data_IF_652841844381
#
_entry.id   IF_652841844381
#
_cell.length_a   1.000
_cell.length_b   1.000
_cell.length_c   1.000
_cell.angle_alpha   90.00
_cell.angle_beta   90.00
_cell.angle_gamma   90.00
#
_symmetry.space_group_name_H-M   'P 1'
#
loop_
_entity.id
_entity.type
_entity.pdbx_description
1 polymer ?
#
# COMPACT_ATOMS: atom_id res chain seq x y z
N UNK A 1 -30.27 0.06 1.61
CA UNK A 1 -29.35 -1.19 1.19
C UNK A 1 -28.01 -0.76 2.20
N UNK A 2 -27.37 -1.94 2.40
CA UNK A 2 -26.24 -1.59 3.52
C UNK A 2 -25.54 -1.28 2.44
N UNK A 3 -24.19 -0.65 2.98
CA UNK A 3 -23.18 -0.04 2.20
C UNK A 3 -21.92 -0.99 2.59
N UNK A 4 -21.11 -1.31 1.25
CA UNK A 4 -20.21 -2.47 1.69
C UNK A 4 -19.20 -1.92 2.86
N UNK A 5 -19.10 -0.88 2.91
CA UNK A 5 -18.35 0.15 3.70
C UNK A 5 -18.50 -0.50 4.81
N UNK A 6 -19.42 -0.23 5.76
CA UNK A 6 -20.16 -0.53 6.38
C UNK A 6 -20.38 -1.72 7.17
N UNK A 7 -20.51 -2.57 6.04
CA UNK A 7 -21.07 -4.21 5.97
C UNK A 7 -18.99 -4.63 6.48
N UNK A 8 -18.33 -4.49 5.91
CA UNK A 8 -16.97 -4.61 6.20
C UNK A 8 -16.67 -4.54 7.55
N UNK A 9 -16.94 -3.01 8.11
CA UNK A 9 -16.79 -2.46 9.32
C UNK A 9 -17.39 -3.74 10.16
N UNK A 10 -18.61 -4.00 10.10
CA UNK A 10 -19.25 -5.03 11.06
C UNK A 10 -18.79 -6.25 11.18
N UNK A 11 -18.08 -7.12 9.73
CA UNK A 11 -17.50 -8.24 9.89
C UNK A 11 -16.23 -8.33 10.42
N UNK A 12 -15.42 -7.28 10.41
CA UNK A 12 -13.76 -6.77 11.28
C UNK A 12 -14.45 -6.40 12.63
N UNK A 13 -15.27 -5.70 13.47
CA UNK A 13 -15.60 -5.70 15.10
C UNK A 13 -16.13 -7.44 15.36
N UNK A 14 -16.88 -7.95 14.49
CA UNK A 14 -17.40 -9.34 14.91
C UNK A 14 -15.95 -10.46 14.94
N UNK A 15 -15.14 -10.03 14.04
CA UNK A 15 -13.61 -11.04 14.36
C UNK A 15 -13.07 -10.58 15.42
N UNK A 16 -12.93 -9.38 15.70
CA UNK A 16 -12.35 -8.94 16.78
C UNK A 16 -13.04 -9.62 18.21
N UNK A 17 -14.28 -9.06 18.43
CA UNK A 17 -14.93 -9.70 19.17
C UNK A 17 -14.76 -11.29 19.71
N UNK A 18 -14.98 -12.22 18.49
CA UNK A 18 -14.82 -13.35 17.95
C UNK A 18 -13.42 -13.57 19.11
N UNK A 19 -12.47 -13.12 18.31
CA UNK A 19 -10.78 -13.97 18.98
C UNK A 19 -10.73 -13.18 19.80
N UNK A 20 -11.42 -11.95 20.43
CA UNK A 20 -10.97 -11.87 22.18
C UNK A 20 -11.83 -12.82 22.92
N UNK A 21 -12.97 -13.17 22.29
CA UNK A 21 -13.69 -14.42 23.32
C UNK A 21 -13.05 -15.58 23.50
N UNK A 22 -12.43 -15.55 22.58
CA UNK A 22 -12.16 -17.24 22.42
C UNK A 22 -10.52 -17.09 23.51
N UNK A 23 -9.92 -16.26 23.95
CA UNK A 23 -9.23 -15.49 24.80
C UNK A 23 -9.41 -15.68 25.53
N UNK A 24 -10.54 -15.19 26.03
CA UNK A 24 -11.11 -15.36 27.79
C UNK A 24 -11.67 -17.07 27.66
N UNK A 25 -12.21 -17.52 26.85
CA UNK A 25 -12.65 -19.11 27.03
C UNK A 25 -11.80 -19.53 27.36
N UNK A 26 -10.34 -19.83 26.60
CA UNK A 26 -9.30 -20.54 26.59
C UNK A 26 -8.36 -20.22 27.55
N UNK A 27 -8.74 -19.17 28.21
CA UNK A 27 -7.45 -18.57 29.27
C UNK A 27 -5.94 -18.17 28.59
N UNK A 28 -5.69 -18.16 27.13
CA UNK A 28 -4.28 -18.07 27.18
C UNK A 28 -5.01 -17.51 25.30
N UNK A 29 -4.11 -16.85 24.64
CA UNK A 29 -3.55 -16.96 23.35
C UNK A 29 -3.41 -17.39 22.80
N UNK A 30 -4.27 -18.59 22.21
CA UNK A 30 -3.99 -20.02 21.26
C UNK A 30 -3.76 -19.23 19.55
N UNK A 31 -3.12 -19.79 18.93
CA UNK A 31 -3.19 -19.65 17.52
C UNK A 31 -4.11 -19.53 16.64
N UNK A 32 -5.53 -19.80 17.44
CA UNK A 32 -6.55 -19.77 16.52
C UNK A 32 -7.23 -18.33 17.48
N UNK A 33 -7.40 -18.66 17.78
CA UNK A 33 -7.48 -16.22 18.52
C UNK A 33 -6.52 -15.57 17.79
N UNK A 34 -5.06 -15.58 17.41
CA UNK A 34 -4.33 -14.82 16.96
C UNK A 34 -4.55 -15.12 15.45
N UNK A 35 -4.82 -16.09 14.88
CA UNK A 35 -5.28 -16.03 13.14
C UNK A 35 -6.65 -15.25 12.98
N UNK A 36 -7.54 -15.22 13.88
CA UNK A 36 -8.65 -14.53 14.02
C UNK A 36 -8.67 -13.18 13.98
N UNK A 37 -7.46 -12.49 14.56
CA UNK A 37 -7.17 -11.37 14.61
C UNK A 37 -6.57 -11.04 13.95
N UNK A 38 -5.48 -11.50 12.91
CA UNK A 38 -4.60 -11.15 11.94
C UNK A 38 -5.85 -11.08 10.58
N UNK A 39 -6.95 -11.52 10.94
CA UNK A 39 -7.88 -11.83 9.40
C UNK A 39 -8.90 -10.26 9.28
N UNK A 40 -8.71 -9.52 10.99
CA UNK A 40 -9.08 -8.16 10.63
C UNK A 40 -9.08 -7.07 10.27
N UNK A 41 -8.14 -6.83 9.11
CA UNK A 41 -7.84 -5.63 8.27
C UNK A 41 -8.45 -6.39 6.78
N UNK A 42 -8.23 -7.82 6.53
CA UNK A 42 -9.02 -7.96 5.26
C UNK A 42 -10.18 -7.11 5.11
N UNK A 43 -11.37 -7.26 5.71
CA UNK A 43 -12.72 -6.62 5.40
C UNK A 43 -12.67 -5.04 4.97
N UNK A 44 -11.67 -4.40 5.84
CA UNK A 44 -11.65 -2.92 5.87
C UNK A 44 -10.60 -2.50 4.50
N UNK A 45 -9.37 -3.96 4.50
CA UNK A 45 -8.63 -3.27 3.25
C UNK A 45 -9.93 -3.45 1.81
N UNK A 46 -10.64 -4.65 1.94
CA UNK A 46 -11.88 -4.24 0.64
C UNK A 46 -12.51 -3.46 0.85
N UNK A 47 -13.19 -2.78 1.80
CA UNK A 47 -14.15 -2.02 1.72
C UNK A 47 -13.13 -0.58 1.04
N UNK A 48 -12.13 -0.38 1.61
CA UNK A 48 -11.24 0.54 1.02
C UNK A 48 -10.61 0.95 -0.30
N UNK A 49 -10.49 -0.36 -0.82
CA UNK A 49 -10.65 -0.87 -2.64
C UNK A 49 -11.40 -0.31 -3.19
N UNK A 50 -13.19 -0.18 -2.78
CA UNK A 50 -14.11 0.69 -3.63
C UNK A 50 -14.34 1.49 -3.54
N UNK A 51 -13.71 2.52 -2.69
CA UNK A 51 -13.68 3.69 -2.24
C UNK A 51 -13.09 4.10 -3.28
N UNK A 52 -12.06 3.63 -4.13
CA UNK A 52 -11.30 4.37 -4.96
C UNK A 52 -11.84 4.38 -6.48
N UNK A 53 -12.66 4.04 -6.36
CA UNK A 53 -13.41 4.10 -7.97
C UNK A 53 -14.18 5.44 -8.73
N UNK A 54 -14.43 5.83 -7.08
CA UNK A 54 -14.93 7.20 -7.29
C UNK A 54 -14.09 9.03 -7.18
N UNK A 55 -12.82 8.33 -7.31
CA UNK A 55 -12.30 9.75 -7.85
C UNK A 55 -12.10 9.56 -9.15
N UNK A 56 -12.38 10.49 -9.91
CA UNK A 56 -12.50 11.50 -10.99
C UNK A 56 -10.67 11.66 -11.19
N UNK A 57 -10.29 10.94 -11.88
CA UNK A 57 -9.02 11.55 -12.35
C UNK A 57 -9.38 12.56 -12.95
N UNK A 58 -8.75 13.64 -12.07
CA UNK A 58 -8.40 14.61 -12.42
C UNK A 58 -7.19 14.73 -13.57
N UNK A 59 -7.34 14.92 -14.78
CA UNK A 59 -6.14 15.11 -15.70
C UNK A 59 -5.64 15.26 -15.52
N UNK A 60 -4.46 14.32 -14.68
CA UNK A 60 -3.18 15.09 -14.19
C UNK A 60 -2.63 15.18 -15.89
N UNK A 61 -2.24 16.25 -16.10
CA UNK A 61 -1.53 16.27 -17.77
C UNK A 61 0.14 16.02 -16.91
N UNK A 62 -0.27 14.50 -18.05
CA UNK A 62 1.01 14.33 -17.64
C UNK A 62 2.11 15.14 -18.75
N UNK A 63 3.35 15.29 -17.89
CA UNK A 63 4.50 16.41 -18.71
C UNK A 63 4.54 15.39 -20.01
N UNK A 64 4.19 15.94 -21.13
CA UNK A 64 5.33 15.62 -22.13
C UNK A 64 6.78 15.98 -22.41
N UNK A 65 7.28 15.15 -21.75
CA UNK A 65 9.20 15.09 -22.32
C UNK A 65 9.88 15.31 -23.73
N UNK A 66 9.06 16.29 -23.87
CA UNK A 66 10.01 16.74 -25.07
C UNK A 66 11.36 16.64 -25.57
N UNK A 67 12.12 15.66 -26.29
CA UNK A 67 12.91 14.72 -26.42
C UNK A 67 14.34 15.69 -26.99
N UNK A 68 13.34 16.76 -27.78
CA UNK A 68 13.92 18.04 -28.59
C UNK A 68 14.60 19.14 -28.00
N UNK A 69 14.34 19.13 -26.02
CA UNK A 69 15.16 20.48 -25.50
C UNK A 69 16.41 19.32 -24.71
N UNK A 70 17.03 18.74 -25.45
CA UNK A 70 18.48 18.00 -25.33
C UNK A 70 19.19 20.03 -26.02
N UNK A 71 19.11 20.87 -25.13
CA UNK A 71 20.42 21.78 -25.20
C UNK A 71 21.10 20.92 -24.51
N UNK A 72 22.68 20.86 -25.29
CA UNK A 72 23.91 19.93 -24.90
C UNK A 72 24.30 21.16 -23.66
N UNK A 73 23.87 21.29 -23.02
CA UNK A 73 25.43 21.97 -21.90
C UNK A 73 26.33 20.44 -21.83
N UNK A 74 27.48 21.21 -22.40
CA UNK A 74 28.66 19.88 -22.23
C UNK A 74 29.33 20.08 -20.76
N UNK A 75 28.26 19.86 -19.87
CA UNK A 75 29.02 19.84 -18.41
C UNK A 75 28.37 18.86 -18.20
N UNK A 76 28.65 17.72 -18.70
CA UNK A 76 28.66 16.38 -18.65
C UNK A 76 29.79 16.22 -17.46
N UNK A 77 29.33 15.22 -16.40
CA UNK A 77 29.95 15.12 -15.24
C UNK A 77 31.28 14.49 -15.76
N UNK A 78 32.06 15.29 -15.18
CA UNK A 78 33.46 14.80 -16.39
C UNK A 78 34.11 12.98 -16.25
N UNK A 79 35.34 13.03 -15.91
CA UNK A 79 35.77 11.06 -15.93
C UNK A 79 35.40 10.92 -14.67
N UNK A 80 34.57 9.45 -14.43
CA UNK A 80 33.51 9.29 -13.63
C UNK A 80 35.04 8.72 -12.61
N UNK A 81 35.79 8.16 -12.79
CA UNK A 81 37.18 8.18 -11.82
C UNK A 81 37.32 9.26 -11.32
N UNK A 82 37.15 10.41 -11.99
CA UNK A 82 37.69 11.76 -10.86
C UNK A 82 36.35 11.55 -10.40
N UNK A 83 35.25 11.63 -10.73
CA UNK A 83 33.70 11.96 -10.37
C UNK A 83 33.84 10.61 -9.21
N UNK A 84 34.35 10.13 -9.08
CA UNK A 84 34.38 9.21 -7.30
C UNK A 84 33.43 7.79 -7.51
N UNK A 85 32.41 8.03 -8.75
CA UNK A 85 31.79 7.00 -9.27
C UNK A 85 32.30 5.52 -9.30
N UNK A 86 32.29 4.18 -8.33
CA UNK A 86 32.86 3.16 -8.67
C UNK A 86 32.62 2.72 -10.11
N UNK A 87 34.21 2.40 -11.40
CA UNK A 87 33.00 1.71 -12.19
C UNK A 87 33.21 -0.13 -12.52
N UNK A 88 32.42 -1.11 -13.31
CA UNK A 88 32.86 -2.36 -12.33
C UNK A 88 33.77 -2.62 -13.82
N UNK A 89 34.64 -3.03 -13.35
CA UNK A 89 35.93 -4.06 -14.11
C UNK A 89 35.56 -5.35 -14.92
N UNK A 90 35.48 -6.01 -16.14
CA UNK A 90 34.89 -6.88 -16.23
C UNK A 90 36.07 -8.21 -16.88
#
# INVERSE_FOLDING_TARGET
MMNARNVSILISISLVITSVSLMFVEQEATTESWAILLLTPFPIAFALSRSQVSHNVEDVEVPIWNEDEVESSEEGIGDPIEAGFDVPVL
#
